data_IF_665647581224
#
_entry.id   IF_665647581224
#
_cell.length_a   1.000
_cell.length_b   1.000
_cell.length_c   1.000
_cell.angle_alpha   90.00
_cell.angle_beta   90.00
_cell.angle_gamma   90.00
#
_symmetry.space_group_name_H-M   'P 1'
#
loop_
_entity.id
_entity.type
_entity.pdbx_description
1 polymer ?
#
# COMPACT_ATOMS: atom_id res chain seq x y z
N UNK A 1 -1.62 -4.96 -5.92
CA UNK A 1 -2.55 -5.02 -4.68
C UNK A 1 -3.37 -6.70 -4.66
N UNK A 2 -3.85 -6.98 -6.32
CA UNK A 2 -4.61 -7.93 -6.51
C UNK A 2 -3.55 -9.10 -6.92
N UNK A 3 -2.41 -8.71 -7.66
CA UNK A 3 -1.34 -9.73 -8.25
C UNK A 3 -1.02 -10.41 -6.72
N UNK A 4 -0.69 -9.47 -5.95
CA UNK A 4 -0.17 -9.92 -4.18
C UNK A 4 -1.22 -10.85 -3.75
N UNK A 5 -2.09 -10.31 -3.35
CA UNK A 5 -3.28 -11.40 -2.91
C UNK A 5 -3.78 -12.95 -3.58
N UNK A 6 -3.68 -12.70 -5.25
CA UNK A 6 -3.60 -14.02 -5.91
C UNK A 6 -2.57 -15.26 -5.73
N UNK A 7 -1.40 -14.34 -5.59
CA UNK A 7 -0.25 -15.06 -5.32
C UNK A 7 -0.12 -15.57 -3.68
N UNK A 8 -0.59 -14.91 -2.76
CA UNK A 8 -0.85 -15.60 -1.48
C UNK A 8 -1.65 -16.54 -1.30
N UNK A 9 -2.57 -16.26 -1.65
CA UNK A 9 -3.56 -16.96 -1.51
C UNK A 9 -3.11 -18.64 -2.47
N UNK A 10 -2.09 -18.37 -3.77
CA UNK A 10 -1.88 -19.31 -4.21
C UNK A 10 -0.46 -20.37 -3.60
N UNK A 11 -0.11 -19.13 -3.15
CA UNK A 11 0.89 -20.44 -1.95
C UNK A 11 0.41 -20.93 -1.24
N UNK A 12 -0.95 -20.50 -0.34
CA UNK A 12 -1.63 -20.98 0.74
C UNK A 12 -2.33 -22.36 0.52
N UNK A 13 -2.66 -22.28 -1.16
CA UNK A 13 -3.43 -24.04 -1.21
C UNK A 13 -2.29 -24.47 -1.93
N UNK A 14 -1.18 -23.94 -1.88
CA UNK A 14 -0.67 -25.44 -2.96
C UNK A 14 0.19 -26.12 -1.81
N UNK A 15 -0.90 -27.07 -1.37
CA UNK A 15 -1.41 -28.01 -0.57
C UNK A 15 -1.87 -29.12 -0.99
N UNK A 16 -1.47 -30.05 0.05
CA UNK A 16 -2.31 -31.65 -0.18
C UNK A 16 -2.70 -31.79 0.90
N UNK A 17 -2.60 -31.53 1.91
CA UNK A 17 -3.55 -31.64 3.00
C UNK A 17 -4.10 -30.19 3.90
N UNK A 18 -5.03 -29.65 4.77
CA UNK A 18 -5.31 -28.50 5.49
C UNK A 18 -3.78 -28.99 6.41
N UNK A 19 -3.71 -29.96 7.12
CA UNK A 19 -1.84 -29.87 8.12
C UNK A 19 -0.62 -29.22 7.35
N UNK A 20 -0.61 -29.32 5.79
CA UNK A 20 0.04 -28.91 5.26
C UNK A 20 0.22 -26.95 4.76
N UNK A 21 -1.34 -27.02 4.89
CA UNK A 21 -1.76 -25.65 4.87
C UNK A 21 -1.56 -24.48 6.54
N UNK A 22 -1.71 -25.37 7.55
CA UNK A 22 -1.56 -24.76 8.99
C UNK A 22 0.20 -25.18 9.21
N UNK A 23 1.40 -25.46 8.12
CA UNK A 23 2.53 -25.57 9.28
C UNK A 23 3.31 -25.04 7.62
N UNK A 24 3.29 -25.63 6.93
CA UNK A 24 4.48 -24.65 5.45
C UNK A 24 4.11 -24.22 5.07
N UNK A 25 3.07 -24.11 4.24
CA UNK A 25 2.46 -23.18 3.50
C UNK A 25 1.73 -21.53 4.12
N UNK A 26 1.46 -21.99 5.78
CA UNK A 26 1.33 -20.67 6.28
C UNK A 26 2.70 -19.97 6.55
N UNK A 27 3.97 -20.97 6.62
CA UNK A 27 5.36 -20.10 7.01
C UNK A 27 5.33 -19.41 5.82
N UNK A 28 5.54 -20.26 4.56
CA UNK A 28 5.77 -19.59 3.17
C UNK A 28 4.85 -18.53 2.94
N UNK A 29 3.47 -18.33 3.52
CA UNK A 29 2.83 -17.23 3.12
C UNK A 29 3.49 -15.77 3.87
N UNK A 30 3.81 -16.32 5.03
CA UNK A 30 3.73 -15.06 5.38
C UNK A 30 5.34 -14.67 5.45
N UNK A 31 6.47 -15.42 4.77
CA UNK A 31 7.39 -14.92 4.41
C UNK A 31 7.08 -13.99 2.97
N UNK A 32 6.48 -14.48 2.25
CA UNK A 32 6.14 -13.68 0.99
C UNK A 32 5.31 -12.38 1.30
N UNK A 33 4.39 -12.16 2.09
CA UNK A 33 4.27 -10.75 3.03
C UNK A 33 5.28 -9.86 3.08
N UNK A 34 6.01 -10.61 4.08
CA UNK A 34 7.33 -9.99 4.59
C UNK A 34 8.67 -9.33 3.78
N UNK A 35 8.75 -10.06 2.53
CA UNK A 35 8.90 -10.13 1.47
C UNK A 35 8.94 -9.28 0.78
N UNK A 36 7.53 -8.93 0.69
CA UNK A 36 6.78 -7.88 -0.50
C UNK A 36 6.86 -6.65 0.34
N UNK A 37 6.78 -6.59 1.72
CA UNK A 37 6.91 -5.57 2.33
C UNK A 37 7.93 -4.99 1.98
N UNK A 38 9.58 -5.96 2.59
CA UNK A 38 10.90 -5.16 2.37
C UNK A 38 10.73 -4.25 0.83
N UNK A 39 10.02 -5.03 -0.40
CA UNK A 39 10.49 -4.42 -1.06
C UNK A 39 9.72 -3.44 -2.09
N UNK A 40 8.46 -2.58 -1.38
CA UNK A 40 7.80 -1.38 -1.35
C UNK A 40 8.86 -0.72 -0.75
N UNK A 41 9.33 -0.94 0.53
CA UNK A 41 10.19 0.47 1.36
C UNK A 41 11.39 0.17 0.88
N UNK A 42 12.05 -0.64 0.29
CA UNK A 42 12.78 -0.43 -0.72
C UNK A 42 13.13 0.13 -2.12
N UNK A 43 11.78 0.52 -2.30
CA UNK A 43 11.60 0.92 -3.69
C UNK A 43 11.91 -0.20 -5.39
N UNK A 44 12.01 -1.59 -4.96
CA UNK A 44 12.31 -2.40 -5.95
C UNK A 44 11.09 -2.73 -6.40
N UNK A 45 9.70 -2.44 -6.03
CA UNK A 45 8.53 -2.44 -6.56
C UNK A 45 8.09 -1.44 -7.92
N UNK A 46 8.24 -1.78 -9.38
CA UNK A 46 7.71 -0.45 -9.88
C UNK A 46 6.12 0.25 -10.08
N UNK A 47 6.61 1.58 -10.10
CA UNK A 47 5.29 2.55 -9.52
C UNK A 47 3.94 2.20 -9.94
N UNK A 48 3.86 1.75 -11.36
CA UNK A 48 2.88 1.47 -12.32
C UNK A 48 2.23 -0.18 -11.39
N UNK A 49 2.96 -1.02 -10.72
CA UNK A 49 2.17 -2.19 -10.17
C UNK A 49 1.23 -1.19 -8.73
N UNK A 50 1.73 -0.11 -8.40
CA UNK A 50 1.21 0.48 -7.04
C UNK A 50 0.10 1.50 -7.76
N UNK A 51 -0.16 1.56 -8.82
CA UNK A 51 -1.31 2.23 -9.12
C UNK A 51 -2.61 1.71 -8.56
N UNK A 52 -3.33 2.19 -8.03
CA UNK A 52 -4.34 2.09 -7.33
C UNK A 52 -5.61 2.83 -8.34
N UNK A 53 -6.96 1.82 -9.02
CA UNK A 53 -7.77 2.16 -9.89
C UNK A 53 -9.08 2.54 -9.09
N UNK A 54 -10.05 3.39 -8.95
CA UNK A 54 -11.36 3.41 -8.09
C UNK A 54 -12.29 4.32 -8.93
N UNK A 55 -14.13 3.82 -9.00
CA UNK A 55 -14.57 4.32 -9.49
C UNK A 55 -14.77 5.63 -9.19
N UNK A 56 -15.64 6.38 -9.39
CA UNK A 56 -16.06 7.57 -9.33
C UNK A 56 -17.67 7.36 -9.06
N UNK A 57 -18.42 7.54 -8.23
CA UNK A 57 -19.79 7.13 -8.06
C UNK A 57 -21.14 8.37 -8.50
N UNK A 58 -20.28 9.46 -8.81
CA UNK A 58 -20.41 10.54 -8.77
C UNK A 58 -19.07 12.04 -9.28
N UNK A 59 -19.65 12.85 -10.35
CA UNK A 59 -18.68 13.97 -10.04
C UNK A 59 -18.06 14.42 -9.01
N UNK A 60 -16.79 14.74 -9.26
CA UNK A 60 -15.67 14.98 -7.80
C UNK A 60 -15.91 16.54 -7.21
N UNK A 61 -16.76 17.21 -7.72
CA UNK A 61 -17.30 18.59 -6.97
C UNK A 61 -17.93 18.50 -6.32
N UNK A 62 -19.19 16.88 -6.21
CA UNK A 62 -20.56 16.40 -5.94
C UNK A 62 -19.55 16.05 -4.18
N UNK A 63 -18.51 15.48 -4.00
CA UNK A 63 -18.31 14.70 -2.77
C UNK A 63 -18.13 16.00 -1.72
N UNK A 64 -18.36 15.84 -0.90
CA UNK A 64 -18.38 16.19 0.68
C UNK A 64 -17.18 15.94 1.14
N UNK A 65 -16.44 14.59 1.26
CA UNK A 65 -15.39 14.08 1.73
C UNK A 65 -14.22 14.00 0.34
N UNK A 66 -12.83 15.11 1.44
CA UNK A 66 -11.76 14.54 0.15
C UNK A 66 -10.72 13.45 0.29
N UNK A 67 -11.79 12.34 0.33
CA UNK A 67 -11.10 10.93 -0.29
C UNK A 67 -10.17 10.57 -1.44
N UNK A 68 -8.94 10.08 -0.97
CA UNK A 68 -8.20 9.82 -2.56
C UNK A 68 -8.21 10.28 -3.74
N UNK A 69 -9.60 8.87 -4.21
CA UNK A 69 -9.98 8.99 -5.46
C UNK A 69 -10.47 10.29 -5.97
N UNK A 70 -11.23 10.94 -4.87
CA UNK A 70 -12.16 12.27 -5.31
C UNK A 70 -10.73 13.08 -5.43
N UNK A 71 -9.31 13.19 -5.09
CA UNK A 71 -8.36 14.44 -4.93
C UNK A 71 -8.28 13.98 -5.91
N UNK A 72 -7.68 12.89 -6.42
CA UNK A 72 -6.89 12.40 -7.77
C UNK A 72 -7.69 13.21 -8.87
N UNK A 73 -9.28 12.79 -8.85
CA UNK A 73 -9.89 13.35 -9.86
C UNK A 73 -10.35 14.34 -10.03
N UNK A 74 -10.26 15.63 -8.53
CA UNK A 74 -9.74 16.89 -8.87
C UNK A 74 -9.10 17.46 -9.11
N UNK A 75 -7.79 17.17 -9.32
CA UNK A 75 -6.49 16.98 -10.03
C UNK A 75 -6.46 16.77 -11.48
N UNK A 76 -7.01 15.82 -11.93
CA UNK A 76 -7.55 15.70 -13.51
C UNK A 76 -8.33 16.66 -13.88
N UNK A 77 -9.32 17.34 -13.29
CA UNK A 77 -10.13 18.35 -13.56
C UNK A 77 -9.56 19.87 -13.55
N UNK A 78 -8.84 20.05 -12.82
CA UNK A 78 -7.47 21.20 -12.74
C UNK A 78 -6.32 21.46 -13.68
N UNK A 79 -6.61 20.22 -14.75
CA UNK A 79 -5.71 20.03 -15.62
C UNK A 79 -6.41 20.60 -17.04
N UNK A 80 -8.08 21.03 -16.99
CA UNK A 80 -8.66 20.15 -17.96
C UNK A 80 -9.01 19.09 -18.46
N UNK A 81 -8.94 17.94 -17.95
CA UNK A 81 -9.54 16.60 -18.26
C UNK A 81 -10.65 16.65 -17.93
N UNK A 82 -11.90 16.49 -18.42
CA UNK A 82 -13.26 16.38 -17.81
C UNK A 82 -13.43 14.47 -17.38
N UNK A 83 -13.76 14.54 -16.08
CA UNK A 83 -14.17 13.84 -14.97
C UNK A 83 -15.67 13.88 -15.00
N UNK A 84 -15.77 12.64 -14.73
CA UNK A 84 -17.81 12.12 -14.88
C UNK A 84 -17.71 11.38 -13.58
N UNK A 85 -18.88 10.95 -13.67
CA UNK A 85 -19.57 9.47 -12.96
C UNK A 85 -19.49 8.62 -13.84
N UNK A 86 -19.20 7.63 -13.24
CA UNK A 86 -18.42 6.15 -13.32
C UNK A 86 -17.11 6.00 -14.05
N UNK A 87 -16.55 7.18 -14.27
CA UNK A 87 -14.95 7.12 -14.26
C UNK A 87 -13.97 6.23 -13.12
N UNK A 88 -13.15 6.21 -14.42
CA UNK A 88 -12.14 4.95 -13.19
C UNK A 88 -10.98 6.29 -12.99
N UNK A 89 -10.49 6.16 -11.92
CA UNK A 89 -9.76 7.83 -11.44
C UNK A 89 -8.45 6.33 -11.28
N UNK A 90 -7.38 6.81 -11.90
CA UNK A 90 -6.20 6.07 -11.65
C UNK A 90 -5.76 7.17 -10.41
N UNK A 91 -4.81 6.59 -9.39
CA UNK A 91 -3.92 7.60 -8.36
C UNK A 91 -2.93 6.60 -7.52
N UNK A 92 -2.00 7.53 -6.97
CA UNK A 92 -0.77 6.84 -6.20
C UNK A 92 -0.61 7.78 -4.77
N UNK A 93 -0.21 7.17 -3.45
CA UNK A 93 0.29 7.77 -2.91
C UNK A 93 1.54 7.91 -2.44
N UNK A 94 1.68 9.58 -2.17
CA UNK A 94 2.99 9.99 -2.64
C UNK A 94 3.17 10.57 -0.53
N UNK A 95 2.17 10.80 0.24
CA UNK A 95 2.18 11.26 1.60
C UNK A 95 0.57 11.25 2.11
N UNK A 96 0.50 9.99 2.16
CA UNK A 96 -0.73 9.38 3.01
C UNK A 96 -1.58 10.26 4.02
N UNK A 97 -0.12 11.02 5.23
CA UNK A 97 -0.51 11.14 6.19
C UNK A 97 -0.29 12.43 6.24
N UNK A 98 -0.57 13.17 5.29
CA UNK A 98 0.15 14.45 5.51
C UNK A 98 -1.32 15.17 5.38
N UNK A 99 -1.58 16.46 6.77
CA UNK A 99 -2.90 17.11 6.85
C UNK A 99 -3.33 17.42 5.10
N UNK A 100 -2.83 18.43 4.50
CA UNK A 100 -3.19 19.37 3.30
C UNK A 100 -3.94 17.16 2.43
N UNK A 101 -4.75 17.26 2.14
CA UNK A 101 -5.25 15.99 1.65
C UNK A 101 -5.33 15.94 0.02
N UNK A 102 -4.81 17.26 -0.70
CA UNK A 102 -4.51 17.39 -2.17
C UNK A 102 -2.59 16.82 -2.22
N UNK A 103 -1.92 16.56 -0.81
CA UNK A 103 -0.59 16.26 -0.51
C UNK A 103 -0.26 14.96 -0.78
N UNK A 104 -1.73 13.92 -0.15
CA UNK A 104 -1.41 12.48 0.11
C UNK A 104 -1.48 11.86 -1.52
N UNK A 105 -2.32 11.98 -2.34
CA UNK A 105 -1.85 11.15 -3.71
C UNK A 105 -1.89 12.28 -4.74
N UNK A 106 -1.30 11.98 -5.54
CA UNK A 106 -1.37 12.17 -7.04
C UNK A 106 -2.17 11.56 -8.01
N UNK A 107 -2.72 11.96 -8.94
CA UNK A 107 -3.41 11.25 -10.58
C UNK A 107 -2.22 10.54 -11.01
N UNK A 108 -2.43 9.33 -11.06
CA UNK A 108 -1.58 8.19 -11.97
C UNK A 108 -1.20 9.13 -13.41
N UNK A 109 -2.01 9.67 -13.95
CA UNK A 109 -1.60 10.92 -15.49
C UNK A 109 -0.86 11.92 -14.77
N UNK A 110 -0.29 11.92 -13.42
CA UNK A 110 0.99 12.95 -13.35
C UNK A 110 1.96 12.57 -12.84
N UNK A 111 2.04 11.06 -13.27
CA UNK A 111 3.50 10.83 -12.51
C UNK A 111 4.69 10.78 -13.38
N UNK A 112 5.20 11.22 -12.87
CA UNK A 112 6.64 11.60 -13.75
C UNK A 112 7.69 10.88 -13.31
N UNK A 113 8.82 10.77 -14.34
CA UNK A 113 9.82 9.53 -14.35
C UNK A 113 10.72 9.20 -12.95
N UNK A 114 10.91 8.38 -11.86
CA UNK A 114 11.05 8.24 -10.21
C UNK A 114 10.61 9.19 -9.31
N UNK A 115 8.99 9.42 -9.89
CA UNK A 115 8.42 10.13 -8.72
C UNK A 115 8.15 9.43 -7.33
N UNK A 116 8.58 9.73 -5.86
CA UNK A 116 8.31 9.27 -5.02
C UNK A 116 7.13 8.60 -4.49
N UNK A 117 7.09 7.71 -3.87
CA UNK A 117 5.75 7.28 -3.31
C UNK A 117 5.60 7.07 -1.89
N UNK A 118 4.43 7.09 -0.89
CA UNK A 118 4.35 7.13 0.06
C UNK A 118 4.64 4.96 0.60
N UNK A 119 5.94 4.67 0.80
CA UNK A 119 5.81 2.92 0.32
C UNK A 119 5.57 2.36 2.16
N UNK A 120 5.02 3.22 3.22
CA UNK A 120 4.59 2.85 4.59
C UNK A 120 3.14 2.73 4.15
N UNK A 121 2.82 3.73 3.37
CA UNK A 121 1.12 3.44 2.95
C UNK A 121 0.89 1.98 2.18
N UNK A 122 1.51 1.84 1.19
CA UNK A 122 1.95 0.67 0.48
C UNK A 122 1.75 -0.62 1.53
N UNK A 123 2.58 -0.71 2.04
CA UNK A 123 2.86 -1.60 3.64
C UNK A 123 1.90 -1.50 3.81
N UNK A 124 1.15 -0.54 4.73
CA UNK A 124 0.10 -0.84 5.61
C UNK A 124 -1.12 -1.84 4.80
N UNK A 125 -1.11 -1.09 3.51
CA UNK A 125 -2.42 -2.20 3.05
C UNK A 125 -2.13 -3.69 2.41
N UNK A 126 -0.16 -4.21 2.38
CA UNK A 126 -0.31 -5.57 1.84
C UNK A 126 -0.43 -6.08 3.13
N UNK A 127 -0.06 -5.43 4.46
CA UNK A 127 0.16 -6.16 5.93
C UNK A 127 -2.11 -6.23 6.22
N UNK A 128 -2.69 -5.35 5.98
CA UNK A 128 -4.40 -5.42 5.92
C UNK A 128 -5.10 -6.35 4.91
N UNK A 129 -4.23 -7.02 3.63
CA UNK A 129 -4.30 -7.68 2.65
C UNK A 129 -4.42 -9.02 3.42
N UNK A 130 -3.01 -8.91 3.81
CA UNK A 130 -2.67 -10.66 4.00
C UNK A 130 -3.62 -10.47 5.65
N UNK A 131 -3.54 -9.43 6.75
CA UNK A 131 -4.79 -10.02 7.71
C UNK A 131 -6.05 -10.61 7.41
N UNK A 132 -6.42 -10.39 6.23
CA UNK A 132 -7.94 -9.89 5.81
C UNK A 132 -7.73 -12.14 5.35
N UNK A 133 -6.65 -12.18 4.53
CA UNK A 133 -6.55 -13.84 4.18
C UNK A 133 -6.43 -14.55 4.87
N UNK A 134 -5.39 -14.32 5.59
CA UNK A 134 -4.62 -15.60 6.73
C UNK A 134 -5.67 -15.36 7.99
N UNK A 135 -6.17 -14.30 8.18
CA UNK A 135 -7.22 -14.04 9.33
C UNK A 135 -8.02 -15.27 9.30
N UNK A 136 -8.78 -15.98 8.27
CA UNK A 136 -9.56 -16.18 7.98
C UNK A 136 -9.40 -18.01 9.05
N UNK A 137 -8.08 -18.70 9.02
CA UNK A 137 -7.64 -19.64 9.95
C UNK A 137 -7.32 -19.38 11.28
N UNK A 138 -7.83 -18.55 11.79
CA UNK A 138 -7.72 -18.38 13.07
C UNK A 138 -6.33 -18.12 13.72
N UNK A 139 -5.22 -18.35 12.46
CA UNK A 139 -3.87 -17.96 13.00
C UNK A 139 -3.38 -16.62 13.76
N UNK A 140 -4.13 -15.42 13.30
CA UNK A 140 -3.88 -14.04 13.99
C UNK A 140 -2.79 -14.06 15.08
N UNK A 141 -3.05 -14.71 15.99
CA UNK A 141 -1.91 -14.69 17.11
C UNK A 141 -0.47 -15.60 16.51
N UNK A 142 -0.31 -16.14 15.52
CA UNK A 142 1.12 -16.39 15.24
C UNK A 142 1.52 -15.81 14.89
N UNK A 143 0.81 -14.81 13.54
CA UNK A 143 0.96 -13.57 12.56
C UNK A 143 1.53 -12.62 13.04
N UNK A 144 0.47 -11.50 14.23
CA UNK A 144 0.81 -10.80 14.82
C UNK A 144 2.63 -10.75 15.27
N UNK A 145 3.21 -11.62 16.29
CA UNK A 145 3.95 -11.31 16.61
C UNK A 145 5.72 -10.75 15.45
N UNK A 146 5.37 -11.41 14.45
CA UNK A 146 5.96 -11.75 13.07
C UNK A 146 5.70 -10.09 12.74
N UNK A 147 4.42 -9.93 12.16
CA UNK A 147 4.49 -8.79 11.49
C UNK A 147 4.91 -7.80 12.13
N UNK A 148 4.31 -7.34 14.14
CA UNK A 148 4.73 -6.30 15.03
C UNK A 148 6.00 -6.46 15.29
N UNK A 149 7.16 -7.46 14.72
CA UNK A 149 8.52 -7.35 15.34
C UNK A 149 9.13 -6.27 13.61
N UNK A 150 8.09 -6.92 12.93
CA UNK A 150 8.56 -6.22 11.32
C UNK A 150 8.58 -4.59 11.21
N UNK A 151 7.07 -3.99 12.01
CA UNK A 151 7.11 -2.77 12.06
C UNK A 151 7.79 -2.07 13.10
N UNK A 152 8.21 -2.65 13.98
CA UNK A 152 8.92 -1.83 15.13
C UNK A 152 10.78 -2.12 14.71
N UNK A 153 10.91 -3.08 14.22
CA UNK A 153 12.69 -2.95 13.41
C UNK A 153 12.41 -1.58 12.56
N UNK A 154 11.83 -1.60 11.78
CA UNK A 154 11.64 -0.13 10.73
C UNK A 154 10.90 1.02 11.62
N UNK A 155 10.06 1.17 12.79
CA UNK A 155 10.30 2.44 13.03
C UNK A 155 11.32 2.71 14.08
N UNK A 156 13.09 1.80 14.46
CA UNK A 156 13.63 2.10 15.13
C UNK A 156 14.96 2.50 13.93
N UNK A 157 14.48 1.87 12.46
CA UNK A 157 15.76 2.25 11.47
C UNK A 157 15.20 4.08 11.12
N UNK A 158 13.65 4.03 11.06
CA UNK A 158 13.55 5.06 10.92
C UNK A 158 14.39 6.89 11.63
N UNK A 159 13.98 6.42 13.29
CA UNK A 159 14.21 7.25 13.77
C UNK A 159 15.67 7.05 13.69
N UNK A 160 16.68 6.23 13.42
CA UNK A 160 17.81 6.45 13.39
C UNK A 160 18.39 7.76 11.91
N UNK A 161 17.62 6.97 10.87
CA UNK A 161 17.96 7.95 9.94
C UNK A 161 17.49 9.53 9.92
N UNK A 162 16.23 9.85 10.69
CA UNK A 162 15.64 10.62 10.84
C UNK A 162 16.65 11.95 11.92
N UNK A 163 17.79 11.17 12.77
CA UNK A 163 18.55 11.64 14.04
C UNK A 163 19.84 11.69 12.49
N UNK A 164 20.46 10.96 11.76
CA UNK A 164 21.35 11.41 10.85
C UNK A 164 20.94 12.48 10.15
N UNK A 165 19.85 12.43 9.78
CA UNK A 165 19.58 14.02 8.69
C UNK A 165 19.45 15.70 9.09
N UNK A 166 19.09 15.04 10.74
CA UNK A 166 19.44 16.05 11.14
C UNK A 166 20.77 17.12 11.69
N UNK A 167 21.60 15.61 11.79
CA UNK A 167 23.16 15.94 11.72
C UNK A 167 23.85 16.89 10.48
N UNK A 168 23.39 16.34 9.43
CA UNK A 168 23.35 16.79 8.33
C UNK A 168 23.14 18.09 7.31
N UNK A 169 21.68 18.44 8.49
CA UNK A 169 21.51 19.88 7.76
C UNK A 169 20.69 20.03 9.11
N UNK A 170 22.00 21.02 9.89
CA UNK A 170 21.59 21.22 11.09
C UNK A 170 20.81 23.14 10.43
N UNK A 171 19.73 23.40 11.38
CA UNK A 171 18.82 24.57 11.04
C UNK A 171 20.20 25.69 12.21
#
# INVERSE_FOLDING_TARGET
MKEFQERLISILFDADSAEEILSIQMERAIDYVLETCRKIRRREVPIEKLIIRKVLRKEASKYRSKVPHVIAALQEAQRGKPVRSGDIVSLIYVNARHKNPFRRVISADMILWNQYYDGEKYVEMVLDAAKTILGVFGIIEKIEPKIALFTRNCELIASEKTKSLKLLYPI
#
